data_IF_395149901207
#
_entry.id   IF_395149901207
#
_cell.length_a   1.000
_cell.length_b   1.000
_cell.length_c   1.000
_cell.angle_alpha   90.00
_cell.angle_beta   90.00
_cell.angle_gamma   90.00
#
_symmetry.space_group_name_H-M   'P 1'
#
loop_
_entity.id
_entity.type
_entity.pdbx_description
1 polymer ?
#
# COMPACT_ATOMS: atom_id res chain seq x y z
N UNK A 1 -2.04 -7.48 20.50
CA UNK A 1 -1.33 -7.75 19.11
C UNK A 1 -2.35 -7.01 18.56
N UNK A 2 -2.41 -7.16 16.91
CA UNK A 2 -3.54 -6.50 16.64
C UNK A 2 -5.00 -6.77 17.05
N UNK A 3 -5.59 -7.17 17.66
CA UNK A 3 -6.75 -7.49 18.35
C UNK A 3 -6.83 -7.12 19.58
N UNK A 4 -6.06 -5.93 20.18
CA UNK A 4 -6.06 -5.08 21.53
C UNK A 4 -5.57 -3.71 20.83
N UNK A 5 -5.02 -3.91 19.38
CA UNK A 5 -4.86 -2.21 18.87
C UNK A 5 -6.30 -1.56 18.93
N UNK A 6 -7.35 -2.09 19.30
CA UNK A 6 -8.43 -1.27 19.80
C UNK A 6 -8.28 -0.11 20.97
N UNK A 7 -7.90 -0.42 21.49
CA UNK A 7 -7.41 0.04 22.97
C UNK A 7 -6.31 1.60 22.66
N UNK A 8 -5.88 1.12 21.25
CA UNK A 8 -4.55 2.42 20.77
C UNK A 8 -5.66 3.42 20.04
N UNK A 9 -7.06 3.52 20.06
CA UNK A 9 -8.03 4.58 19.22
C UNK A 9 -8.37 3.72 17.67
N UNK A 10 -8.49 4.34 16.83
CA UNK A 10 -8.85 4.20 15.45
C UNK A 10 -8.73 2.81 15.11
N UNK A 11 -8.15 1.83 15.89
CA UNK A 11 -8.26 0.19 15.06
C UNK A 11 -9.40 -0.78 15.16
N UNK A 12 -10.55 0.07 15.40
CA UNK A 12 -11.79 -0.13 15.78
C UNK A 12 -13.14 0.53 15.35
N UNK A 13 -12.39 0.89 14.00
CA UNK A 13 -14.06 1.42 13.08
C UNK A 13 -14.21 0.46 11.78
N UNK A 14 -15.27 1.50 11.21
CA UNK A 14 -15.92 0.75 9.77
C UNK A 14 -15.10 0.02 8.99
N UNK A 15 -14.18 1.17 8.69
CA UNK A 15 -13.31 1.71 7.43
C UNK A 15 -11.92 1.09 7.97
N UNK A 16 -11.32 0.12 7.85
CA UNK A 16 -9.98 -0.38 8.32
C UNK A 16 -9.54 -1.25 6.59
N UNK A 17 -8.38 -1.09 6.93
CA UNK A 17 -7.04 -2.00 6.00
C UNK A 17 -6.41 -3.08 6.68
N UNK A 18 -6.46 -4.07 6.31
CA UNK A 18 -6.41 -4.55 4.82
C UNK A 18 -7.31 -5.49 4.69
N UNK A 19 -8.22 -5.87 3.43
CA UNK A 19 -9.37 -6.45 2.87
C UNK A 19 -9.14 -7.32 1.97
N UNK A 20 -10.28 -8.06 1.70
CA UNK A 20 -10.35 -8.38 0.72
C UNK A 20 -10.92 -8.07 -0.52
N UNK A 21 -10.33 -8.41 -1.57
CA UNK A 21 -10.81 -7.81 -2.92
C UNK A 21 -11.71 -8.61 -4.16
N UNK A 22 -12.84 -9.03 -3.45
CA UNK A 22 -13.97 -9.96 -4.83
C UNK A 22 -13.79 -9.78 -6.03
N UNK A 23 -12.87 -9.65 -6.99
CA UNK A 23 -12.78 -9.71 -8.29
C UNK A 23 -14.29 -9.34 -9.04
N UNK A 24 -15.08 -9.93 -8.80
CA UNK A 24 -16.57 -10.56 -9.93
C UNK A 24 -17.41 -9.52 -8.93
N UNK A 25 -17.08 -8.84 -8.07
CA UNK A 25 -18.17 -8.02 -7.63
C UNK A 25 -17.70 -6.51 -7.45
N UNK A 26 -16.40 -6.32 -7.67
CA UNK A 26 -15.88 -4.82 -8.36
C UNK A 26 -16.98 -4.64 -9.07
N UNK A 27 -17.02 -2.44 -8.99
CA UNK A 27 -17.97 -2.31 -10.03
C UNK A 27 -16.76 -1.58 -10.82
N UNK A 28 -16.69 -1.62 -12.42
CA UNK A 28 -16.31 -0.80 -13.34
C UNK A 28 -16.83 0.58 -13.45
N UNK A 29 -15.94 1.57 -12.94
CA UNK A 29 -15.76 3.19 -13.19
C UNK A 29 -15.36 4.06 -14.29
N UNK A 30 -15.78 4.18 -15.10
CA UNK A 30 -15.32 4.77 -16.14
C UNK A 30 -14.94 6.09 -16.26
N UNK A 31 -15.44 7.16 -15.13
CA UNK A 31 -14.81 8.46 -14.71
C UNK A 31 -13.27 8.04 -14.40
N UNK A 32 -12.93 6.97 -13.94
CA UNK A 32 -11.75 6.65 -13.41
C UNK A 32 -10.84 6.87 -14.60
N UNK A 33 -9.61 7.97 -14.74
CA UNK A 33 -8.37 8.59 -15.49
C UNK A 33 -7.15 6.96 -15.09
N UNK A 34 -6.35 6.74 -16.41
CA UNK A 34 -5.12 6.31 -15.88
C UNK A 34 -4.32 6.63 -14.60
N UNK A 35 -3.57 6.00 -14.09
CA UNK A 35 -2.59 6.25 -13.05
C UNK A 35 -1.47 7.20 -13.16
N UNK A 36 -1.39 8.56 -13.10
CA UNK A 36 -0.20 9.22 -13.65
C UNK A 36 1.10 8.90 -12.75
N UNK A 37 2.30 8.23 -13.23
CA UNK A 37 3.50 8.22 -12.63
C UNK A 37 4.68 9.11 -13.32
N UNK A 38 5.00 10.13 -12.57
CA UNK A 38 5.86 10.57 -12.73
C UNK A 38 7.58 10.47 -11.80
N UNK A 39 8.51 10.60 -12.58
CA UNK A 39 9.80 10.36 -12.58
C UNK A 39 10.34 8.47 -11.69
N UNK A 40 8.95 8.08 -11.66
CA UNK A 40 9.19 6.82 -11.35
C UNK A 40 10.83 5.71 -11.79
N UNK A 41 11.20 6.02 -13.01
CA UNK A 41 12.31 5.35 -13.34
C UNK A 41 13.44 6.57 -12.71
N UNK A 42 13.62 7.30 -12.12
CA UNK A 42 14.82 8.16 -11.76
C UNK A 42 15.19 7.82 -10.89
N UNK A 43 16.87 7.67 -10.97
CA UNK A 43 17.95 7.18 -10.20
C UNK A 43 18.05 7.87 -8.81
N UNK A 44 18.55 7.88 -8.02
CA UNK A 44 19.11 8.12 -7.13
C UNK A 44 18.11 8.69 -5.57
N UNK A 45 17.00 8.23 -6.16
CA UNK A 45 15.72 8.88 -5.23
C UNK A 45 15.30 7.83 -3.91
N UNK A 46 16.26 6.71 -3.62
CA UNK A 46 16.64 5.92 -2.51
C UNK A 46 17.35 6.95 -1.34
N UNK A 47 16.26 6.98 0.16
CA UNK A 47 17.39 7.79 0.77
C UNK A 47 18.41 6.93 2.16
N UNK A 48 17.41 6.17 2.71
CA UNK A 48 17.57 4.83 3.83
C UNK A 48 16.71 3.90 3.47
N UNK A 49 17.54 2.97 4.38
CA UNK A 49 16.69 1.33 4.35
C UNK A 49 16.68 1.30 5.62
N UNK A 50 15.61 1.04 6.80
CA UNK A 50 15.43 0.65 7.78
C UNK A 50 14.93 -0.57 7.79
N UNK A 51 15.17 -1.13 8.98
CA UNK A 51 14.65 -2.70 9.36
C UNK A 51 14.23 -2.02 10.71
N UNK A 52 12.58 -1.64 11.14
CA UNK A 52 11.62 -1.05 12.22
C UNK A 52 11.54 -2.04 13.15
N UNK A 53 11.71 -3.41 12.99
CA UNK A 53 11.70 -4.26 13.89
C UNK A 53 9.97 -5.07 13.32
N UNK A 54 9.74 -4.12 12.66
CA UNK A 54 8.03 -4.77 11.88
C UNK A 54 7.96 -5.12 10.50
N UNK A 55 9.08 -4.13 10.10
CA UNK A 55 9.24 -4.26 8.65
C UNK A 55 10.08 -3.67 8.08
N UNK A 56 10.82 -4.12 6.91
CA UNK A 56 11.61 -3.20 6.10
C UNK A 56 11.25 -2.24 5.28
N UNK A 57 11.64 -0.96 5.84
CA UNK A 57 10.78 0.64 5.09
C UNK A 57 11.95 0.98 4.28
N UNK A 58 11.79 1.58 3.50
CA UNK A 58 12.79 2.58 2.67
C UNK A 58 11.80 3.94 2.28
N UNK A 59 12.91 4.92 2.56
CA UNK A 59 12.62 6.52 2.72
C UNK A 59 12.97 6.94 1.02
N UNK A 60 11.97 7.91 0.89
CA UNK A 60 12.75 8.35 -0.84
C UNK A 60 12.75 10.04 -0.46
N UNK A 61 13.33 10.44 -1.09
CA UNK A 61 13.69 11.91 -1.46
C UNK A 61 12.68 12.60 -2.24
N UNK A 62 12.59 13.65 -2.11
CA UNK A 62 11.49 14.87 -3.16
C UNK A 62 11.88 13.89 -4.69
N UNK A 63 10.52 14.10 -5.43
CA UNK A 63 10.75 13.71 -6.76
C UNK A 63 9.77 12.91 -7.30
N UNK A 64 9.50 12.31 -6.57
CA UNK A 64 8.80 10.62 -7.46
C UNK A 64 7.49 11.40 -6.96
N UNK A 65 5.98 11.38 -8.16
CA UNK A 65 4.58 11.70 -7.94
C UNK A 65 3.94 10.87 -8.39
N UNK A 66 2.49 10.35 -7.77
CA UNK A 66 1.80 9.91 -8.30
C UNK A 66 0.10 10.84 -8.36
N UNK A 67 -0.74 10.54 -10.03
CA UNK A 67 -1.91 11.57 -9.81
C UNK A 67 -2.46 10.51 -10.58
N UNK A 68 -4.08 10.82 -11.33
CA UNK A 68 -5.11 10.07 -11.78
C UNK A 68 -5.97 8.81 -11.25
N UNK A 69 -6.20 8.30 -11.96
CA UNK A 69 -6.87 6.89 -10.85
C UNK A 69 -8.26 7.22 -10.11
N UNK A 70 -8.91 8.55 -9.96
CA UNK A 70 -9.33 8.98 -8.61
C UNK A 70 -8.87 9.67 -7.63
N UNK A 71 -7.73 9.95 -7.97
CA UNK A 71 -6.76 10.04 -6.44
C UNK A 71 -7.77 12.15 -6.45
N UNK A 72 -7.56 12.73 -5.31
CA UNK A 72 -7.76 13.96 -5.45
C UNK A 72 -6.67 15.10 -6.27
N UNK A 73 -5.64 14.94 -6.05
CA UNK A 73 -4.78 15.81 -5.62
C UNK A 73 -3.24 14.73 -6.84
N UNK A 74 -2.44 15.69 -6.50
CA UNK A 74 -0.75 14.89 -6.82
C UNK A 74 -0.16 14.51 -5.77
N UNK A 75 0.23 13.53 -4.85
CA UNK A 75 0.38 12.96 -4.15
C UNK A 75 2.31 12.70 -4.69
N UNK A 76 3.06 13.19 -3.29
CA UNK A 76 4.26 12.58 -3.27
C UNK A 76 4.70 11.42 -3.14
N UNK A 77 5.58 10.04 -3.00
CA UNK A 77 5.87 9.27 -2.54
C UNK A 77 7.19 9.61 -1.43
N UNK A 78 6.78 8.91 0.17
CA UNK A 78 7.67 9.72 0.77
C UNK A 78 8.89 8.36 1.49
N UNK A 79 8.09 7.31 1.42
CA UNK A 79 8.66 5.47 1.72
C UNK A 79 7.77 4.84 0.86
N UNK A 80 8.17 3.54 1.33
CA UNK A 80 7.55 2.27 0.98
C UNK A 80 7.80 1.24 2.05
N UNK A 81 6.80 0.46 2.46
CA UNK A 81 7.52 -0.90 3.20
C UNK A 81 6.60 -2.22 2.38
N UNK A 82 7.17 -3.07 3.67
CA UNK A 82 7.12 -4.72 2.91
C UNK A 82 6.12 -5.67 3.86
N UNK A 83 5.00 -6.02 3.51
CA UNK A 83 4.90 -7.46 4.50
C UNK A 83 5.14 -8.76 4.02
N UNK A 84 5.26 -9.75 4.38
CA UNK A 84 5.89 -11.06 3.66
C UNK A 84 5.49 -11.89 4.80
N UNK A 85 5.42 -13.13 3.91
CA UNK A 85 4.94 -14.37 4.55
C UNK A 85 6.23 -15.34 5.01
N UNK A 86 6.01 -16.61 5.47
CA UNK A 86 7.05 -17.45 5.50
C UNK A 86 6.52 -18.43 4.16
N UNK A 87 7.34 -17.61 3.50
CA UNK A 87 7.33 -18.70 2.07
C UNK A 87 6.15 -18.89 1.25
N UNK A 88 5.00 -18.58 1.59
CA UNK A 88 3.58 -18.31 0.61
C UNK A 88 2.25 -17.31 0.45
N UNK A 89 2.38 -17.06 1.96
CA UNK A 89 1.17 -16.33 2.39
C UNK A 89 1.63 -15.08 3.14
N UNK A 90 1.46 -13.53 3.11
CA UNK A 90 2.38 -12.76 3.54
C UNK A 90 1.93 -11.01 2.76
N UNK A 91 1.28 -11.00 1.87
CA UNK A 91 0.46 -9.77 1.62
C UNK A 91 -0.75 -10.05 2.99
N UNK A 92 -1.12 -8.12 3.04
CA UNK A 92 -2.16 -7.80 3.91
C UNK A 92 -3.57 -8.02 3.36
N UNK A 93 -3.03 -7.44 2.25
CA UNK A 93 -4.50 -7.17 0.99
C UNK A 93 -4.84 -8.85 0.45
N UNK A 94 -6.04 -9.25 -0.22
CA UNK A 94 -6.43 -10.60 -0.92
C UNK A 94 -6.94 -10.05 -1.91
N UNK A 95 -6.90 -11.08 -3.37
CA UNK A 95 -7.54 -11.04 -4.63
C UNK A 95 -8.75 -12.12 -4.57
N UNK A 96 -9.72 -12.37 -4.80
CA UNK A 96 -10.80 -13.58 -4.46
C UNK A 96 -10.36 -14.37 -3.54
N UNK A 97 -10.03 -13.78 -2.65
CA UNK A 97 -9.65 -14.81 -0.92
C UNK A 97 -7.78 -15.45 -1.02
N UNK A 98 -7.36 -15.19 -2.25
CA UNK A 98 -5.90 -15.31 -2.69
C UNK A 98 -4.86 -14.14 -2.15
N UNK A 99 -4.14 -15.41 -1.01
CA UNK A 99 -3.22 -14.17 -0.78
C UNK A 99 -1.47 -14.60 -1.44
N UNK A 100 -0.97 -13.36 -1.01
CA UNK A 100 0.61 -13.45 -2.33
C UNK A 100 1.77 -13.40 -0.90
N UNK A 101 2.93 -13.64 -1.53
CA UNK A 101 3.99 -13.95 -0.69
C UNK A 101 4.43 -13.08 -0.12
N UNK A 102 4.51 -11.62 -0.56
CA UNK A 102 4.78 -10.07 0.20
C UNK A 102 3.56 -8.84 -0.84
N UNK A 103 4.03 -7.97 -0.11
CA UNK A 103 3.03 -6.88 -0.50
C UNK A 103 4.12 -5.94 -0.37
#
# INVERSE_FOLDING_TARGET
GPSTWTSLGSCNGSRQSPIDIPEDSVLFNQSLSQIVFTNYSKKGVFRNVSNTGHTVEISLGDGVWVAGGGLPSTYSAIAFHFHWGNGSLGSEHRLSGRQYPME
#
